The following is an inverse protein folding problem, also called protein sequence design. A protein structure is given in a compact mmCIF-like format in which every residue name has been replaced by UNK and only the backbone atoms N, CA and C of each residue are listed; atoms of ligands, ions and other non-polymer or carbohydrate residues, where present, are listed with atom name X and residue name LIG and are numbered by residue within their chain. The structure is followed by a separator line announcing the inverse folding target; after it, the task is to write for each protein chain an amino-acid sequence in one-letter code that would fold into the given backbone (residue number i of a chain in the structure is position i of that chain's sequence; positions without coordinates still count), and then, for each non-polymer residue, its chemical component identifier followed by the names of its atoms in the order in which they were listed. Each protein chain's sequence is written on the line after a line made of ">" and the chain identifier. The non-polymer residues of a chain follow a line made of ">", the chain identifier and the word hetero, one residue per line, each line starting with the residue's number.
data_IF_308848815423
#
_entry.id   IF_308848815423
#
_cell.length_a   1.000
_cell.length_b   1.000
_cell.length_c   1.000
_cell.angle_alpha   90.00
_cell.angle_beta   90.00
_cell.angle_gamma   90.00
#
_symmetry.space_group_name_H-M   'P 1'
#
loop_
_entity.id
_entity.type
_entity.pdbx_description
1 polymer ?
#
# COMPACT_ATOMS: atom_id res chain seq x y z
N UNK A 1 -22.42 7.71 -41.38
CA UNK A 1 -22.18 6.25 -40.85
C UNK A 1 -21.39 6.41 -39.52
N UNK A 2 -22.42 6.94 -38.96
CA UNK A 2 -22.00 6.97 -37.19
C UNK A 2 -22.35 5.49 -36.82
N UNK A 3 -21.79 4.26 -37.37
CA UNK A 3 -21.87 2.69 -36.83
C UNK A 3 -22.48 2.82 -35.36
N UNK A 4 -23.87 2.38 -34.49
CA UNK A 4 -24.12 2.35 -34.01
C UNK A 4 -23.73 0.87 -33.18
N UNK A 5 -23.02 0.48 -33.91
CA UNK A 5 -22.24 -1.06 -33.45
C UNK A 5 -21.44 -0.66 -32.14
N UNK A 6 -21.59 -1.33 -31.03
CA UNK A 6 -21.03 -1.49 -29.58
C UNK A 6 -19.08 -1.73 -29.95
N UNK A 7 -19.14 -2.40 -30.44
CA UNK A 7 -17.17 -2.87 -30.74
C UNK A 7 -16.67 -1.83 -30.67
N UNK A 8 -15.65 -2.03 -30.10
CA UNK A 8 -14.66 -0.84 -29.69
C UNK A 8 -13.87 -1.02 -30.43
N UNK A 9 -13.17 -0.11 -31.06
CA UNK A 9 -11.84 -0.82 -32.18
C UNK A 9 -11.00 1.00 -32.20
N UNK A 10 -10.19 0.82 -32.31
CA UNK A 10 -8.54 2.16 -32.37
C UNK A 10 -9.41 3.32 -33.44
N UNK A 11 -9.96 2.48 -34.31
CA UNK A 11 -10.21 3.90 -35.77
C UNK A 11 -11.60 4.60 -34.89
N UNK A 12 -12.41 3.89 -34.00
CA UNK A 12 -13.81 4.69 -33.44
C UNK A 12 -12.98 5.29 -32.42
N UNK A 13 -12.30 4.66 -31.95
CA UNK A 13 -11.53 5.81 -30.26
C UNK A 13 -10.66 6.82 -30.87
N UNK A 14 -9.96 6.92 -31.95
CA UNK A 14 -9.36 7.86 -32.35
C UNK A 14 -10.43 9.05 -32.56
N UNK A 15 -11.13 8.73 -33.63
CA UNK A 15 -12.21 9.56 -34.04
C UNK A 15 -13.22 10.12 -32.61
N UNK A 16 -13.65 9.53 -31.74
CA UNK A 16 -14.02 9.83 -30.77
C UNK A 16 -12.86 11.06 -30.37
N UNK A 17 -11.76 10.65 -29.80
CA UNK A 17 -10.92 11.51 -29.05
C UNK A 17 -10.52 12.75 -29.70
N UNK A 18 -10.96 12.45 -31.58
CA UNK A 18 -10.07 14.10 -32.27
C UNK A 18 -11.70 15.03 -32.29
N UNK A 19 -13.39 14.34 -31.86
CA UNK A 19 -14.09 14.71 -31.92
C UNK A 19 -14.51 15.55 -30.18
N UNK A 20 -13.92 14.84 -29.73
CA UNK A 20 -13.82 15.87 -28.11
C UNK A 20 -12.34 16.70 -28.51
N UNK A 21 -11.56 16.63 -28.90
CA UNK A 21 -10.11 17.57 -28.79
C UNK A 21 -11.17 19.13 -29.79
N UNK A 22 -11.74 18.60 -30.75
CA UNK A 22 -12.23 19.49 -31.82
C UNK A 22 -13.27 20.30 -30.93
N UNK A 23 -13.95 19.85 -30.14
CA UNK A 23 -15.47 20.20 -29.28
C UNK A 23 -15.24 21.13 -28.18
N UNK A 24 -13.44 21.01 -28.02
CA UNK A 24 -12.84 21.37 -26.52
C UNK A 24 -13.53 20.52 -25.11
N UNK A 25 -14.16 19.40 -25.58
CA UNK A 25 -14.57 18.70 -24.57
C UNK A 25 -13.59 17.76 -24.16
N UNK A 26 -12.56 17.86 -23.57
CA UNK A 26 -11.29 17.65 -22.82
C UNK A 26 -11.04 18.64 -22.02
N UNK A 27 -10.24 17.70 -20.47
CA UNK A 27 -9.94 18.28 -19.41
C UNK A 27 -8.26 18.38 -20.03
N UNK A 28 -7.46 19.35 -19.56
CA UNK A 28 -6.25 19.57 -19.22
C UNK A 28 -5.40 18.46 -18.55
N UNK A 29 -4.68 18.03 -18.41
CA UNK A 29 -4.07 17.60 -17.15
C UNK A 29 -3.39 17.83 -16.63
N UNK A 30 -3.72 18.54 -15.18
CA UNK A 30 -2.82 18.82 -14.06
C UNK A 30 -1.80 18.08 -13.90
N UNK A 31 -0.73 18.36 -14.41
CA UNK A 31 0.75 17.67 -14.07
C UNK A 31 1.14 18.13 -12.55
N UNK A 32 1.73 17.37 -11.82
CA UNK A 32 2.28 18.05 -10.67
C UNK A 32 3.61 18.71 -11.18
N UNK A 33 4.29 19.40 -10.50
CA UNK A 33 5.57 20.59 -10.69
C UNK A 33 6.23 19.94 -9.91
N UNK A 34 7.82 20.26 -9.50
CA UNK A 34 8.48 20.30 -8.57
C UNK A 34 8.39 19.32 -7.59
N UNK A 35 7.85 19.34 -6.07
CA UNK A 35 8.33 18.42 -4.80
C UNK A 35 7.39 17.75 -5.23
N UNK A 36 6.32 17.99 -5.44
CA UNK A 36 4.46 17.08 -5.65
C UNK A 36 4.75 16.20 -7.19
N UNK A 37 5.60 16.80 -8.28
CA UNK A 37 6.10 15.52 -9.38
C UNK A 37 7.25 14.39 -8.87
N UNK A 38 8.00 15.01 -7.70
CA UNK A 38 9.12 14.05 -7.45
C UNK A 38 8.55 12.68 -6.13
N UNK A 39 7.71 13.26 -5.34
CA UNK A 39 6.50 12.41 -4.83
C UNK A 39 5.62 11.21 -5.83
N UNK A 40 5.63 12.21 -6.81
CA UNK A 40 4.75 11.15 -7.43
C UNK A 40 5.80 10.12 -7.80
N UNK A 41 6.54 10.20 -9.05
CA UNK A 41 7.54 9.47 -9.22
C UNK A 41 8.22 8.19 -8.12
N UNK A 42 8.26 8.80 -6.76
CA UNK A 42 8.32 8.05 -5.29
C UNK A 42 7.61 6.97 -5.27
N UNK A 43 6.20 7.57 -5.21
CA UNK A 43 5.45 6.26 -5.24
C UNK A 43 5.06 5.46 -6.00
N UNK A 44 5.41 6.05 -7.22
CA UNK A 44 5.16 5.10 -8.32
C UNK A 44 6.57 3.64 -8.67
N UNK A 45 7.97 4.81 -7.70
CA UNK A 45 8.74 3.55 -7.98
C UNK A 45 8.60 2.26 -6.42
N UNK A 46 8.02 2.87 -5.20
CA UNK A 46 7.27 2.41 -3.82
C UNK A 46 6.23 1.17 -4.67
N UNK A 47 5.78 1.54 -5.59
CA UNK A 47 4.41 0.05 -6.44
C UNK A 47 5.41 -0.56 -6.94
N UNK A 48 6.54 -0.36 -7.33
CA UNK A 48 6.87 -0.89 -8.33
C UNK A 48 8.23 -2.36 -7.38
N UNK A 49 8.22 -1.52 -6.49
CA UNK A 49 9.10 -2.32 -5.57
C UNK A 49 8.12 -3.51 -4.55
N UNK A 50 7.29 -2.73 -4.53
CA UNK A 50 5.78 -3.66 -3.86
C UNK A 50 5.35 -4.62 -4.66
N UNK A 51 5.45 -4.64 -6.10
CA UNK A 51 5.19 -5.77 -6.96
C UNK A 51 6.36 -6.78 -6.89
N UNK A 52 7.38 -6.27 -7.12
CA UNK A 52 8.98 -6.99 -7.13
C UNK A 52 8.56 -7.87 -5.47
N UNK A 53 8.45 -7.29 -4.05
CA UNK A 53 8.46 -8.34 -3.06
C UNK A 53 7.34 -8.78 -3.05
N UNK A 54 6.36 -8.85 -3.43
CA UNK A 54 5.47 -9.64 -3.59
C UNK A 54 6.05 -10.56 -4.45
N UNK A 55 5.89 -10.70 -5.40
CA UNK A 55 7.19 -11.83 -6.96
C UNK A 55 7.87 -12.74 -5.61
N UNK A 56 8.60 -12.16 -5.10
CA UNK A 56 10.12 -12.95 -4.66
C UNK A 56 9.17 -13.48 -2.97
N UNK A 57 8.74 -13.02 -2.66
CA UNK A 57 7.90 -13.60 -1.38
C UNK A 57 7.63 -14.88 -1.55
N UNK A 58 6.37 -14.66 -2.96
CA UNK A 58 5.73 -15.65 -3.40
C UNK A 58 6.94 -17.13 -4.07
N UNK A 59 8.15 -16.75 -3.99
CA UNK A 59 9.13 -17.20 -4.92
C UNK A 59 9.78 -18.29 -3.76
N UNK A 60 9.83 -17.67 -2.34
CA UNK A 60 10.35 -17.96 -1.71
C UNK A 60 9.75 -19.02 -1.06
N UNK A 61 7.90 -18.83 -0.93
CA UNK A 61 7.00 -19.94 -0.54
C UNK A 61 6.66 -20.67 -1.50
N UNK A 62 7.15 -20.88 -2.25
CA UNK A 62 7.11 -22.05 -3.42
C UNK A 62 8.42 -22.83 -3.40
N UNK A 63 9.55 -22.42 -3.16
CA UNK A 63 10.35 -23.02 -2.69
C UNK A 63 10.17 -23.62 -1.54
N UNK A 64 10.23 -23.08 -0.24
CA UNK A 64 9.54 -24.03 1.25
C UNK A 64 8.44 -24.94 0.78
N UNK A 65 7.50 -25.09 0.07
CA UNK A 65 6.37 -26.06 0.00
C UNK A 65 7.55 -27.12 -1.02
N UNK A 66 8.49 -26.78 -1.93
CA UNK A 66 8.83 -27.77 -2.60
C UNK A 66 9.78 -28.63 -2.08
N UNK A 67 10.62 -27.73 -1.26
CA UNK A 67 12.18 -28.16 -0.93
C UNK A 67 12.59 -28.30 0.90
N UNK A 68 11.29 -27.74 1.61
CA UNK A 68 11.19 -28.09 2.89
C UNK A 68 9.70 -27.39 3.86
N UNK A 69 8.70 -28.08 2.91
CA UNK A 69 7.67 -27.92 3.65
C UNK A 69 6.83 -28.06 4.69
N UNK A 70 7.61 -28.33 5.60
CA UNK A 70 7.33 -28.61 7.59
C UNK A 70 8.43 -27.11 7.79
N UNK A 71 8.79 -26.78 7.07
CA UNK A 71 9.61 -25.48 7.94
C UNK A 71 8.22 -24.63 8.29
N UNK A 72 7.32 -24.36 7.82
CA UNK A 72 6.66 -23.15 8.30
C UNK A 72 5.61 -23.67 9.31
N UNK A 73 5.92 -25.32 10.04
CA UNK A 73 5.36 -25.46 11.11
C UNK A 73 6.25 -25.20 11.95
N UNK A 74 7.05 -24.74 12.44
CA UNK A 74 8.17 -24.20 13.07
C UNK A 74 8.29 -22.80 13.29
N UNK A 75 8.28 -22.21 11.90
CA UNK A 75 8.29 -20.80 12.06
C UNK A 75 6.87 -20.40 11.08
N UNK A 76 6.08 -20.21 11.71
CA UNK A 76 4.92 -19.59 11.48
C UNK A 76 5.06 -18.45 10.04
N UNK A 77 5.85 -17.68 10.18
CA UNK A 77 6.39 -16.57 9.61
C UNK A 77 7.74 -16.59 9.09
N UNK A 78 8.00 -16.96 7.86
CA UNK A 78 9.49 -17.30 7.13
C UNK A 78 10.08 -15.61 7.23
N UNK A 79 9.48 -14.54 7.22
CA UNK A 79 10.19 -13.12 7.22
C UNK A 79 10.53 -12.81 8.67
N UNK A 80 10.44 -13.32 9.79
CA UNK A 80 10.43 -13.34 10.66
C UNK A 80 12.44 -13.80 10.82
N UNK A 81 12.97 -13.00 11.57
CA UNK A 81 14.41 -12.32 11.44
C UNK A 81 14.88 -13.96 12.16
N UNK A 82 14.53 -14.28 13.23
CA UNK A 82 14.90 -16.03 13.29
C UNK A 82 14.75 -17.07 12.27
N UNK A 83 13.65 -16.70 11.27
CA UNK A 83 13.45 -17.94 10.45
C UNK A 83 14.54 -17.70 9.30
N UNK A 84 14.48 -16.15 8.68
CA UNK A 84 15.76 -15.55 7.60
C UNK A 84 16.86 -16.39 8.28
N UNK A 85 17.66 -15.58 9.64
CA UNK A 85 18.64 -16.53 9.86
C UNK A 85 18.78 -17.59 9.37
N UNK A 86 17.62 -18.64 9.99
CA UNK A 86 18.00 -20.31 9.58
C UNK A 86 18.04 -20.58 8.29
N UNK A 87 17.03 -19.76 7.36
CA UNK A 87 17.42 -19.76 6.10
C UNK A 87 18.64 -19.80 5.21
N UNK A 88 19.07 -18.59 6.08
CA UNK A 88 20.52 -18.08 5.62
C UNK A 88 21.67 -18.96 5.38
N UNK A 89 21.23 -20.09 6.04
CA UNK A 89 22.28 -21.56 6.25
C UNK A 89 22.27 -22.53 4.62
N UNK A 90 21.34 -22.19 4.06
CA UNK A 90 20.97 -22.50 2.60
C UNK A 90 20.67 -23.97 2.71
N UNK A 91 20.84 -24.63 3.92
CA UNK A 91 20.75 -25.86 4.38
C UNK A 91 18.84 -26.54 3.50
N UNK A 92 19.12 -27.77 2.77
CA UNK A 92 18.08 -28.29 3.06
C UNK A 92 17.82 -29.83 3.71
N UNK A 93 16.79 -29.84 4.26
CA UNK A 93 16.53 -30.61 5.49
C UNK A 93 17.37 -31.84 5.97
N UNK A 94 17.64 -32.31 4.83
CA UNK A 94 18.83 -33.77 4.91
C UNK A 94 20.15 -33.20 5.51
N UNK A 95 20.33 -31.99 5.16
CA UNK A 95 21.40 -31.31 5.57
C UNK A 95 21.46 -31.17 6.71
N UNK A 96 20.22 -30.40 7.00
CA UNK A 96 20.11 -29.63 8.45
C UNK A 96 19.79 -30.82 9.40
N UNK A 97 19.63 -32.09 9.48
CA UNK A 97 19.53 -32.81 10.45
C UNK A 97 20.96 -33.20 10.88
N UNK A 98 21.96 -33.23 10.26
CA UNK A 98 23.05 -33.57 10.55
C UNK A 98 24.29 -32.56 10.83
N UNK A 99 23.84 -31.43 11.03
CA UNK A 99 24.36 -30.26 11.63
C UNK A 99 24.26 -30.46 13.45
N UNK A 100 25.15 -30.30 13.92
CA UNK A 100 24.95 -30.60 15.56
C UNK A 100 23.98 -29.07 16.17
N UNK A 101 23.23 -29.46 17.00
CA UNK A 101 22.27 -28.33 17.63
C UNK A 101 22.56 -27.41 18.31
N UNK A 102 24.10 -27.48 18.77
CA UNK A 102 24.93 -25.52 19.40
C UNK A 102 25.32 -25.12 18.31
N UNK A 103 25.65 -25.46 17.14
CA UNK A 103 26.12 -25.11 16.02
C UNK A 103 24.83 -24.12 15.86
N UNK A 104 23.63 -24.95 15.39
CA UNK A 104 22.63 -24.07 14.79
C UNK A 104 21.41 -23.00 15.33
N UNK A 105 22.04 -23.23 17.26
CA UNK A 105 21.52 -22.26 18.14
C UNK A 105 22.63 -21.27 18.55
N UNK A 106 24.06 -21.18 18.24
CA UNK A 106 24.93 -20.41 18.23
C UNK A 106 24.41 -19.66 16.91
N UNK A 107 24.41 -20.08 15.65
CA UNK A 107 23.79 -19.19 14.53
C UNK A 107 22.82 -18.70 14.70
N UNK A 108 21.32 -19.01 15.44
CA UNK A 108 20.11 -18.66 15.49
C UNK A 108 20.49 -17.44 16.27
N UNK A 109 20.91 -17.47 17.24
CA UNK A 109 21.44 -16.00 18.52
C UNK A 109 22.32 -14.85 17.92
N UNK A 110 22.42 -14.84 16.65
CA UNK A 110 23.56 -13.94 15.95
C UNK A 110 22.54 -13.10 15.87
N UNK A 111 21.30 -13.33 15.08
CA UNK A 111 20.42 -12.48 14.72
C UNK A 111 19.05 -11.78 16.35
N UNK A 112 18.90 -12.90 16.68
CA UNK A 112 17.25 -12.50 18.38
C UNK A 112 18.27 -13.11 19.37
N UNK A 113 18.86 -11.83 19.84
CA UNK A 113 18.77 -11.94 21.64
C UNK A 113 18.53 -12.20 22.49
N UNK A 114 16.79 -12.56 22.29
CA UNK A 114 15.99 -12.72 23.11
C UNK A 114 14.79 -14.10 22.24
N UNK A 115 14.97 -15.17 23.44
CA UNK A 115 13.72 -16.44 23.85
C UNK A 115 13.57 -17.21 22.72
N UNK A 116 14.53 -17.67 21.92
CA UNK A 116 14.90 -18.68 20.95
C UNK A 116 15.25 -19.70 21.65
N UNK A 117 15.15 -20.44 21.78
CA UNK A 117 15.64 -21.59 23.04
C UNK A 117 16.10 -22.88 21.84
N UNK A 118 16.77 -23.81 22.76
CA UNK A 118 17.06 -25.09 21.85
C UNK A 118 15.70 -26.02 21.54
N UNK A 119 14.66 -25.76 22.30
CA UNK A 119 13.35 -26.64 21.68
C UNK A 119 12.93 -26.10 20.58
N UNK A 120 13.11 -24.89 20.12
CA UNK A 120 13.14 -25.03 18.40
C UNK A 120 13.67 -25.16 17.32
N UNK A 121 15.20 -25.21 18.01
CA UNK A 121 16.08 -26.13 16.91
C UNK A 121 15.96 -27.60 17.40
N UNK A 122 15.55 -28.00 18.33
CA UNK A 122 15.00 -29.67 18.53
C UNK A 122 13.71 -29.62 17.37
N UNK A 123 12.34 -28.70 17.40
CA UNK A 123 11.87 -29.17 16.79
C UNK A 123 12.07 -28.94 15.02
N UNK A 124 12.74 -28.11 14.84
CA UNK A 124 13.09 -27.57 13.23
C UNK A 124 13.98 -29.14 13.39
N UNK A 125 14.83 -29.46 13.51
CA UNK A 125 15.58 -30.82 13.23
C UNK A 125 14.68 -31.83 13.24
N UNK A 126 13.56 -31.78 13.94
CA UNK A 126 12.43 -33.16 14.32
C UNK A 126 11.75 -32.85 12.75
N UNK A 127 11.05 -31.76 12.46
CA UNK A 127 10.54 -31.30 11.11
C UNK A 127 11.20 -31.54 9.88
N UNK A 128 12.67 -31.42 9.52
CA UNK A 128 13.54 -31.81 9.26
C UNK A 128 13.67 -33.64 8.53
N UNK A 129 13.88 -34.13 9.58
CA UNK A 129 14.10 -35.46 10.12
C UNK A 129 12.81 -36.29 8.90
N UNK A 130 11.63 -35.14 9.24
CA UNK A 130 10.38 -36.10 8.81
C UNK A 130 9.97 -35.66 7.23
N UNK A 131 11.07 -34.34 6.80
CA UNK A 131 10.94 -33.54 5.64
C UNK A 131 10.12 -34.50 4.34
N UNK A 132 9.17 -34.52 3.61
CA UNK A 132 9.28 -34.57 2.43
C UNK A 132 9.69 -33.73 0.77
N UNK A 133 10.34 -33.05 1.64
CA UNK A 133 10.91 -31.88 0.55
C UNK A 133 11.72 -32.46 -0.39
N UNK A 134 11.94 -32.24 -1.78
CA UNK A 134 12.70 -32.68 -2.71
C UNK A 134 13.78 -32.80 -2.88
N UNK A 135 14.79 -34.10 -2.76
CA UNK A 135 16.25 -34.53 -2.74
C UNK A 135 17.24 -34.29 -4.18
N UNK A 136 16.41 -34.22 -5.04
CA UNK A 136 17.12 -34.42 -6.35
C UNK A 136 17.29 -32.22 -6.73
N UNK A 137 18.60 -32.29 -7.23
CA UNK A 137 18.84 -30.99 -7.93
C UNK A 137 19.15 -30.22 -6.40
N UNK A 138 19.86 -30.58 -5.26
CA UNK A 138 19.72 -29.92 -4.18
C UNK A 138 20.81 -28.88 -4.13
N UNK A 139 21.77 -28.70 -4.92
CA UNK A 139 22.32 -28.04 -5.43
C UNK A 139 22.00 -26.48 -5.79
N UNK A 140 21.06 -26.78 -6.89
CA UNK A 140 20.49 -25.81 -7.43
C UNK A 140 19.26 -25.08 -6.39
N UNK A 141 18.60 -26.17 -5.59
CA UNK A 141 17.76 -25.35 -5.06
C UNK A 141 18.20 -24.89 -4.03
N UNK A 142 19.50 -25.03 -3.30
CA UNK A 142 20.43 -23.50 -2.50
C UNK A 142 20.82 -23.14 -3.01
N UNK A 143 21.17 -22.50 -4.23
CA UNK A 143 21.56 -21.92 -4.82
C UNK A 143 20.40 -21.16 -5.56
N UNK A 144 19.44 -21.01 -5.86
CA UNK A 144 17.75 -20.61 -5.80
C UNK A 144 17.52 -20.12 -4.35
N UNK A 145 17.45 -20.13 -3.17
CA UNK A 145 17.17 -19.96 -1.73
C UNK A 145 17.85 -18.60 -1.83
N UNK A 146 19.20 -18.98 -2.03
CA UNK A 146 20.49 -17.45 -2.01
C UNK A 146 20.13 -16.44 -2.76
N UNK A 147 19.70 -17.28 -3.91
CA UNK A 147 19.31 -15.92 -5.21
C UNK A 147 18.15 -15.24 -4.80
N UNK A 148 17.33 -15.62 -3.76
CA UNK A 148 15.51 -15.14 -3.32
C UNK A 148 15.64 -14.30 -1.88
N UNK A 149 16.76 -14.89 -1.42
CA UNK A 149 17.06 -14.02 0.09
C UNK A 149 17.81 -12.91 0.33
N UNK A 150 18.57 -13.36 -1.07
CA UNK A 150 19.70 -11.98 -1.61
C UNK A 150 18.76 -11.09 -2.36
N UNK A 151 17.70 -11.38 -3.08
CA UNK A 151 16.71 -10.22 -3.73
C UNK A 151 15.99 -9.67 -2.89
N UNK A 152 15.40 -10.57 -1.94
CA UNK A 152 14.78 -9.88 -0.99
C UNK A 152 15.32 -9.20 0.08
N UNK A 153 16.78 -9.03 0.63
CA UNK A 153 17.47 -8.09 1.24
C UNK A 153 17.64 -6.91 0.60
N UNK A 154 17.84 -7.15 -0.59
CA UNK A 154 18.03 -5.98 -1.29
C UNK A 154 16.49 -4.81 -1.35
N UNK A 155 15.38 -5.69 -1.88
CA UNK A 155 14.40 -4.78 -1.95
C UNK A 155 13.71 -4.13 -0.92
N UNK A 156 13.79 -4.89 0.36
CA UNK A 156 14.11 -4.47 1.74
C UNK A 156 14.88 -2.77 2.22
N UNK A 157 16.46 -2.89 1.46
CA UNK A 157 17.13 -2.10 1.47
C UNK A 157 16.51 -0.92 0.62
N UNK A 158 16.32 -1.07 -0.49
CA UNK A 158 15.34 -0.44 -1.68
C UNK A 158 14.43 0.32 -0.96
N UNK A 159 13.41 0.31 -0.15
CA UNK A 159 12.56 0.36 0.72
C UNK A 159 12.77 1.38 1.90
N UNK A 160 13.69 0.84 2.30
CA UNK A 160 14.75 2.31 3.45
C UNK A 160 14.86 3.01 2.72
N UNK A 161 15.93 3.24 1.84
CA UNK A 161 16.37 4.34 0.67
C UNK A 161 15.23 5.20 0.71
N UNK A 162 14.04 4.10 -0.18
CA UNK A 162 12.93 5.08 -0.31
C UNK A 162 12.02 5.85 0.77
N UNK A 163 12.30 5.15 1.92
CA UNK A 163 11.92 5.95 2.51
C UNK A 163 12.49 7.00 3.25
N UNK A 164 13.81 7.12 3.06
CA UNK A 164 14.64 8.16 3.92
C UNK A 164 13.89 9.40 2.93
N UNK A 165 14.23 8.95 1.17
CA UNK A 165 13.91 10.25 0.32
C UNK A 165 13.05 10.93 0.28
N UNK A 166 12.08 10.08 0.60
CA UNK A 166 10.51 10.55 0.49
C UNK A 166 10.22 11.10 2.12
N UNK A 167 10.83 11.31 3.15
CA UNK A 167 11.43 12.11 4.20
C UNK A 167 11.62 13.53 3.94
N UNK A 168 12.88 13.63 3.28
CA UNK A 168 12.98 14.91 2.88
C UNK A 168 12.39 15.48 1.87
N UNK A 169 11.73 14.78 0.98
CA UNK A 169 10.85 15.29 0.41
C UNK A 169 9.36 16.28 0.91
N UNK A 170 8.98 15.27 2.13
CA UNK A 170 7.52 15.60 2.81
C UNK A 170 7.98 16.77 3.61
N UNK A 171 9.38 16.92 4.30
CA UNK A 171 9.55 17.68 5.28
C UNK A 171 9.68 19.65 4.35
N UNK A 172 9.70 19.37 2.98
CA UNK A 172 9.68 20.69 1.96
C UNK A 172 8.87 21.27 1.81
N UNK A 173 7.56 20.50 2.04
CA UNK A 173 5.81 20.65 1.65
C UNK A 173 4.85 21.49 2.97
N UNK A 174 4.81 22.44 2.93
CA UNK A 174 3.96 23.54 3.69
C UNK A 174 2.34 22.39 4.79
N UNK A 175 2.54 22.59 6.08
CA UNK A 175 1.41 21.75 6.30
C UNK A 175 1.49 20.30 6.50
N UNK A 176 2.75 19.61 6.28
CA UNK A 176 2.93 18.21 6.69
C UNK A 176 3.36 18.12 7.46
N UNK A 177 3.64 18.66 8.46
CA UNK A 177 3.78 18.35 9.89
C UNK A 177 2.56 17.98 10.76
N UNK A 178 1.52 18.85 10.30
CA UNK A 178 0.12 19.46 11.06
C UNK A 178 -0.54 17.87 10.32
N UNK A 179 -0.14 17.68 9.18
CA UNK A 179 -1.31 16.23 8.42
C UNK A 179 -0.32 15.04 9.22
N UNK A 180 0.54 14.91 9.46
CA UNK A 180 1.36 13.63 10.15
C UNK A 180 1.04 13.25 11.97
N UNK A 181 0.86 14.77 12.33
CA UNK A 181 0.67 14.92 13.78
C UNK A 181 -1.24 14.04 13.67
N UNK A 182 -1.99 14.12 12.73
CA UNK A 182 -3.31 13.11 12.86
C UNK A 182 -2.91 12.03 13.44
N UNK A 183 -3.76 11.46 14.55
CA UNK A 183 -3.59 9.84 15.15
C UNK A 183 -4.20 8.82 14.03
N UNK A 184 -3.29 7.72 13.33
CA UNK A 184 -3.81 6.61 12.73
C UNK A 184 -3.34 7.02 10.96
N UNK A 185 -2.62 8.46 10.44
CA UNK A 185 -2.67 8.34 9.63
C UNK A 185 -1.00 8.75 9.14
N UNK A 186 -0.40 7.52 8.78
CA UNK A 186 1.39 7.69 8.83
C UNK A 186 1.53 8.51 7.46
N UNK A 187 2.92 8.59 7.22
CA UNK A 187 3.42 8.95 6.27
C UNK A 187 3.61 8.37 5.01
N UNK A 188 3.67 7.26 4.72
CA UNK A 188 3.15 6.76 3.50
C UNK A 188 1.80 7.22 2.74
N UNK A 189 0.66 7.36 3.50
CA UNK A 189 -0.62 8.31 2.95
C UNK A 189 -0.40 9.45 3.16
N UNK A 190 0.07 10.24 3.30
CA UNK A 190 0.46 11.24 3.30
C UNK A 190 1.11 11.67 2.08
N UNK A 191 2.10 11.00 1.98
CA UNK A 191 3.03 11.07 0.41
C UNK A 191 1.80 10.51 -0.66
N UNK A 192 1.25 9.26 -0.34
CA UNK A 192 0.44 8.86 -1.46
C UNK A 192 -0.59 9.38 -2.19
N UNK A 193 -1.02 10.39 -1.00
CA UNK A 193 -2.34 11.44 -0.84
C UNK A 193 -1.84 12.66 -2.00
N UNK A 194 -0.56 13.24 -1.28
CA UNK A 194 -0.14 14.24 -2.12
C UNK A 194 0.52 14.35 -3.19
N UNK A 195 1.20 12.98 -3.69
CA UNK A 195 1.55 12.27 -5.13
C UNK A 195 0.13 12.55 -5.99
N UNK A 196 -1.02 12.25 -5.17
CA UNK A 196 -1.98 12.27 -6.19
C UNK A 196 -3.28 13.29 -5.93
N UNK A 197 -2.99 14.07 -5.30
CA UNK A 197 -3.43 15.92 -5.29
C UNK A 197 -2.60 16.54 -5.89
N UNK A 198 -1.27 16.55 -5.50
CA UNK A 198 -0.62 17.87 -5.53
C UNK A 198 -0.41 18.85 -4.64
N UNK A 199 -0.72 19.92 -5.07
CA UNK A 199 -0.65 21.05 -3.19
C UNK A 199 -2.27 21.61 -3.14
N UNK A 200 -2.98 21.04 -2.14
CA UNK A 200 -4.06 21.66 -1.46
C UNK A 200 -4.41 22.73 -1.13
N UNK A 201 -3.36 23.56 -1.81
CA UNK A 201 -3.76 24.71 -1.67
C UNK A 201 -4.39 25.27 -2.77
N UNK A 202 -4.50 24.84 -3.80
CA UNK A 202 -4.93 25.42 -5.02
C UNK A 202 -6.34 24.54 -5.35
N UNK A 203 -7.20 24.15 -4.38
CA UNK A 203 -8.04 23.91 -4.35
C UNK A 203 -9.36 24.41 -3.80
N UNK A 204 -10.64 24.80 -4.14
CA UNK A 204 -10.96 25.90 -3.31
C UNK A 204 -12.10 24.94 -2.60
N UNK A 205 -12.63 23.59 -2.90
CA UNK A 205 -13.34 23.03 -1.85
C UNK A 205 -12.86 21.50 -1.95
N UNK A 206 -12.80 20.77 -0.74
CA UNK A 206 -12.65 19.42 -0.89
C UNK A 206 -13.77 18.47 -1.71
N UNK A 207 -14.51 19.25 -2.21
CA UNK A 207 -15.64 18.01 -3.10
C UNK A 207 -14.17 17.83 -4.53
N UNK A 208 -13.50 18.88 -4.62
CA UNK A 208 -12.81 19.16 -6.68
C UNK A 208 -12.03 17.49 -5.87
N UNK A 209 -11.63 17.55 -4.78
CA UNK A 209 -10.58 16.25 -4.53
C UNK A 209 -11.67 15.20 -4.32
N UNK A 210 -12.61 15.00 -3.71
CA UNK A 210 -13.29 13.75 -3.86
C UNK A 210 -13.45 13.31 -5.24
N UNK A 211 -14.40 14.63 -5.94
CA UNK A 211 -14.06 14.79 -7.62
C UNK A 211 -13.10 13.68 -8.22
N UNK A 212 -12.03 14.31 -7.68
CA UNK A 212 -10.47 13.94 -8.34
C UNK A 212 -10.38 12.18 -8.06
N UNK A 213 -10.40 11.81 -6.70
CA UNK A 213 -10.76 10.33 -6.49
C UNK A 213 -12.12 9.79 -7.28
N UNK A 214 -12.37 10.35 -7.94
CA UNK A 214 -14.14 9.32 -8.43
C UNK A 214 -14.89 9.08 -7.35
N UNK A 215 -15.12 9.26 -6.04
CA UNK A 215 -15.98 9.45 -4.78
C UNK A 215 -17.42 10.07 -4.95
N UNK A 216 -17.21 10.85 -6.31
CA UNK A 216 -18.48 11.29 -6.39
C UNK A 216 -19.62 10.24 -6.64
N UNK A 217 -21.11 10.30 -6.27
CA UNK A 217 -22.28 9.80 -6.33
C UNK A 217 -22.84 10.12 -7.72
N UNK A 218 -22.94 8.71 -8.92
CA UNK A 218 -23.56 8.65 -10.03
C UNK A 218 -24.89 8.04 -9.84
N UNK A 219 -26.15 9.10 -10.02
CA UNK A 219 -27.14 8.24 -10.41
C UNK A 219 -27.66 6.96 -11.23
N UNK A 220 -28.02 6.28 -11.40
CA UNK A 220 -28.34 5.36 -12.08
C UNK A 220 -30.00 4.95 -12.41
N UNK A 221 -30.42 6.43 -13.38
CA UNK A 221 -31.51 6.73 -13.71
C UNK A 221 -31.81 6.36 -15.35
N UNK A 222 -32.58 5.27 -15.76
CA UNK A 222 -32.55 5.90 -16.86
C UNK A 222 -34.35 6.00 -16.79
N UNK A 223 -34.40 6.86 -17.97
CA UNK A 223 -36.62 7.01 -17.95
C UNK A 223 -37.30 6.27 -17.49
N UNK A 224 -36.86 5.05 -17.07
CA UNK A 224 -38.03 4.89 -16.61
C UNK A 224 -37.75 3.79 -15.19
N UNK A 225 -36.21 3.91 -14.88
CA UNK A 225 -35.70 3.01 -13.65
C UNK A 225 -34.91 3.76 -12.96
N UNK A 226 -34.57 4.19 -11.74
CA UNK A 226 -34.47 4.76 -10.65
C UNK A 226 -33.14 3.41 -9.61
N UNK A 227 -31.81 3.24 -10.53
CA UNK A 227 -31.04 2.09 -9.96
C UNK A 227 -30.41 3.05 -8.45
N UNK A 228 -29.94 2.02 -7.61
CA UNK A 228 -28.95 2.31 -6.55
C UNK A 228 -27.73 2.87 -7.21
N UNK A 229 -28.13 4.34 -6.37
CA UNK A 229 -26.46 5.45 -6.78
C UNK A 229 -24.95 4.77 -6.52
N UNK A 230 -23.97 4.75 -6.77
CA UNK A 230 -22.89 4.24 -7.24
C UNK A 230 -22.10 4.95 -7.17
N UNK A 231 -20.79 4.72 -6.77
CA UNK A 231 -19.82 5.69 -7.09
C UNK A 231 -19.46 5.97 -8.69
N UNK A 232 -18.48 7.05 -9.12
CA UNK A 232 -18.79 7.34 -10.81
C UNK A 232 -17.07 6.21 -10.65
N UNK A 233 -16.28 6.27 -10.10
CA UNK A 233 -14.86 5.47 -10.47
C UNK A 233 -14.37 6.62 -11.18
N UNK A 234 -14.92 7.54 -12.04
CA UNK A 234 -14.48 8.32 -12.71
C UNK A 234 -13.51 9.25 -12.29
N UNK A 235 -12.08 9.22 -11.83
CA UNK A 235 -11.17 9.66 -11.29
C UNK A 235 -10.12 8.55 -11.08
N UNK A 236 -8.85 9.62 -10.28
CA UNK A 236 -7.76 8.99 -10.22
C UNK A 236 -7.60 7.66 -9.11
N UNK A 237 -7.74 6.26 -9.90
CA UNK A 237 -7.57 4.75 -9.55
C UNK A 237 -6.87 4.55 -8.23
N UNK A 238 -5.65 5.24 -8.17
CA UNK A 238 -4.49 5.36 -7.01
C UNK A 238 -4.74 5.71 -6.19
N UNK A 239 -5.63 7.38 -6.00
CA UNK A 239 -6.20 8.46 -5.30
C UNK A 239 -7.63 7.21 -4.53
N UNK A 240 -8.03 7.05 -5.18
CA UNK A 240 -9.38 6.26 -4.29
C UNK A 240 -9.12 4.51 -3.86
N UNK A 241 -8.08 4.22 -4.09
CA UNK A 241 -7.77 3.06 -3.59
C UNK A 241 -6.89 3.23 -2.61
N UNK A 242 -5.75 4.00 -2.46
CA UNK A 242 -5.25 4.42 -1.19
C UNK A 242 -6.29 5.00 0.03
N UNK A 243 -6.98 6.31 -0.82
CA UNK A 243 -8.01 6.65 0.45
C UNK A 243 -8.61 5.28 1.41
N UNK A 244 -9.58 4.37 0.12
CA UNK A 244 -10.06 3.23 0.89
C UNK A 244 -8.83 2.69 1.42
N UNK A 245 -8.10 2.03 1.43
CA UNK A 245 -7.01 1.24 2.34
C UNK A 245 -6.22 1.91 3.38
N UNK A 246 -6.63 2.98 3.75
CA UNK A 246 -6.42 3.98 4.84
C UNK A 246 -7.34 3.52 5.76
N UNK A 247 -9.06 3.81 5.13
CA UNK A 247 -9.67 4.31 5.73
C UNK A 247 -9.81 2.54 6.58
N UNK A 248 -9.89 1.57 6.57
CA UNK A 248 -9.88 0.22 7.00
C UNK A 248 -9.05 0.50 8.36
N UNK A 249 -7.69 0.34 8.89
CA UNK A 249 -7.10 0.44 10.11
C UNK A 249 -6.95 1.67 10.65
N UNK A 250 -7.75 2.85 9.88
CA UNK A 250 -8.04 3.63 10.99
C UNK A 250 -9.89 3.88 11.48
N UNK A 251 -10.51 3.08 11.14
CA UNK A 251 -11.73 2.82 10.99
C UNK A 251 -11.79 2.16 12.32
N UNK A 252 -10.36 0.52 12.32
CA UNK A 252 -10.26 -0.38 13.19
C UNK A 252 -9.65 0.13 14.78
N UNK A 253 -8.62 1.67 14.85
CA UNK A 253 -7.61 1.98 15.62
C UNK A 253 -7.99 3.26 16.00
N UNK A 254 -8.95 4.09 15.34
CA UNK A 254 -9.23 5.89 15.86
C UNK A 254 -10.64 5.54 16.18
N UNK A 255 -11.04 5.75 17.75
CA UNK A 255 -11.88 5.84 17.89
C UNK A 255 -13.57 6.79 17.58
N UNK A 256 -12.86 7.95 17.23
CA UNK A 256 -13.78 8.96 16.39
C UNK A 256 -14.50 8.28 14.85
N UNK A 257 -12.89 7.68 13.94
CA UNK A 257 -13.53 7.07 12.84
C UNK A 257 -14.47 5.66 12.65
N UNK A 258 -13.94 4.76 13.64
CA UNK A 258 -14.71 3.91 14.18
C UNK A 258 -16.34 4.23 14.67
N UNK A 259 -16.77 5.74 15.55
CA UNK A 259 -17.96 5.39 15.94
C UNK A 259 -18.84 6.53 14.75
N UNK A 260 -18.32 7.44 14.39
CA UNK A 260 -18.78 7.49 12.37
C UNK A 260 -19.12 6.58 11.63
N UNK A 261 -18.65 5.25 11.67
CA UNK A 261 -19.04 3.93 11.19
C UNK A 261 -19.99 3.55 11.46
N UNK A 262 -19.98 3.00 12.55
CA UNK A 262 -20.97 2.49 13.62
C UNK A 262 -22.26 3.71 13.36
N UNK A 263 -22.36 4.57 13.36
CA UNK A 263 -23.40 5.33 13.09
C UNK A 263 -24.31 5.86 11.49
N UNK A 264 -22.88 5.77 10.64
CA UNK A 264 -23.44 5.50 9.57
C UNK A 264 -24.27 3.97 8.92
N UNK A 265 -24.09 3.22 9.65
CA UNK A 265 -24.47 2.02 9.20
C UNK A 265 -25.51 1.20 10.01
N UNK A 266 -25.86 2.64 11.45
CA UNK A 266 -26.85 2.07 12.85
C UNK A 266 -27.55 3.47 12.43
N UNK A 267 -27.68 4.51 11.43
CA UNK A 267 -28.70 5.57 11.77
C UNK A 267 -30.05 5.05 11.32
N UNK A 268 -30.79 5.72 11.63
CA UNK A 268 -32.25 5.63 11.45
C UNK A 268 -32.72 5.65 10.15
N UNK A 269 -32.36 6.65 9.75
CA UNK A 269 -32.60 7.36 8.47
C UNK A 269 -31.13 6.67 7.28
N UNK A 270 -31.76 6.62 6.38
CA UNK A 270 -31.12 5.51 4.97
C UNK A 270 -29.35 5.27 5.43
N UNK A 271 -29.43 4.06 6.84
CA UNK A 271 -28.57 3.39 7.00
C UNK A 271 -27.55 2.86 6.03
N UNK A 272 -25.99 3.10 6.00
CA UNK A 272 -24.94 2.77 5.00
C UNK A 272 -24.88 1.77 5.10
N UNK A 273 -24.50 0.45 3.63
CA UNK A 273 -23.88 -1.01 4.37
C UNK A 273 -22.34 -0.43 4.51
N UNK A 274 -22.02 -1.82 5.08
CA UNK A 274 -20.26 -1.24 5.59
C UNK A 274 -19.51 -0.51 4.26
N UNK A 275 -19.34 -0.92 3.01
CA UNK A 275 -18.68 -0.49 1.68
C UNK A 275 -19.04 1.07 1.87
N UNK A 276 -20.52 1.47 1.99
CA UNK A 276 -20.65 2.61 2.01
C UNK A 276 -20.82 3.47 2.75
N UNK A 277 -20.18 3.04 3.85
CA UNK A 277 -19.81 4.07 4.96
C UNK A 277 -18.33 4.24 5.04
N UNK A 278 -17.56 3.30 4.57
CA UNK A 278 -16.32 3.41 4.60
C UNK A 278 -15.63 4.74 3.34
N UNK A 279 -16.70 4.65 2.26
CA UNK A 279 -16.48 5.47 1.44
C UNK A 279 -17.24 7.29 1.79
N UNK A 280 -18.20 6.67 2.78
CA UNK A 280 -18.31 7.86 3.21
C UNK A 280 -17.36 8.98 4.69
N UNK A 281 -16.93 7.75 4.76
CA UNK A 281 -15.52 7.95 5.76
C UNK A 281 -14.17 8.60 4.56
N UNK A 282 -14.04 8.24 4.18
CA UNK A 282 -12.85 8.46 2.50
C UNK A 282 -13.31 10.25 2.53
N UNK A 283 -14.12 10.09 2.21
CA UNK A 283 -14.96 11.63 1.65
C UNK A 283 -14.51 12.40 3.17
N UNK A 284 -15.10 11.94 4.10
CA UNK A 284 -15.04 12.75 5.33
C UNK A 284 -13.46 13.33 5.74
N UNK A 285 -12.36 12.33 5.57
CA UNK A 285 -10.86 12.29 5.74
C UNK A 285 -10.34 13.19 4.28
N UNK A 286 -10.92 13.15 3.49
CA UNK A 286 -10.86 14.29 2.24
C UNK A 286 -10.86 15.70 3.16
N UNK A 287 -12.08 16.15 3.49
CA UNK A 287 -12.25 17.18 4.04
C UNK A 287 -11.12 17.73 5.28
N UNK A 288 -11.03 16.37 5.99
CA UNK A 288 -10.38 16.46 7.64
C UNK A 288 -8.86 17.57 6.80
N UNK A 289 -8.32 16.80 5.82
CA UNK A 289 -6.93 17.09 5.42
C UNK A 289 -6.79 18.21 4.76
N UNK A 290 -8.26 18.54 3.78
CA UNK A 290 -8.35 19.89 3.32
C UNK A 290 -8.74 21.06 4.04
N UNK A 291 -8.66 21.12 5.17
CA UNK A 291 -8.76 22.00 6.54
C UNK A 291 -7.80 21.86 7.06
N UNK A 292 -7.15 21.03 7.46
CA UNK A 292 -5.80 20.92 8.38
C UNK A 292 -4.78 21.64 7.97
N UNK A 293 -4.80 21.70 6.06
CA UNK A 293 -4.06 22.28 5.67
C UNK A 293 -4.61 24.32 5.40
N UNK A 294 -5.72 24.33 5.15
CA UNK A 294 -6.59 25.98 4.93
C UNK A 294 -6.32 26.41 6.54
N UNK A 295 -6.36 25.82 7.51
CA UNK A 295 -6.64 26.43 9.23
C UNK A 295 -4.89 26.59 9.34
N UNK A 296 -4.08 25.57 8.75
CA UNK A 296 -2.39 25.74 8.83
C UNK A 296 -2.24 27.17 8.10
N UNK A 297 -2.68 27.37 7.05
CA UNK A 297 -2.10 28.68 6.30
C UNK A 297 -2.71 30.18 6.88
N UNK A 298 -4.13 29.64 7.31
CA UNK A 298 -4.32 31.03 8.33
C UNK A 298 -3.96 31.49 9.87
N UNK A 299 -3.57 30.09 10.24
CA UNK A 299 -2.34 30.65 11.65
C UNK A 299 -0.81 31.40 11.17
N UNK A 300 -0.49 31.02 10.08
CA UNK A 300 0.88 31.76 9.68
C UNK A 300 0.74 32.79 9.27
N UNK A 301 0.10 33.34 8.36
CA UNK A 301 -1.09 34.30 8.19
C UNK A 301 -1.00 35.14 9.08
N UNK A 302 -1.53 34.45 10.28
CA UNK A 302 -1.51 35.22 12.03
C UNK A 302 -0.39 35.82 12.80
N UNK A 303 0.70 34.84 12.08
CA UNK A 303 1.80 35.31 13.00
C UNK A 303 2.26 36.68 12.36
N UNK A 304 2.26 37.56 13.05
CA UNK A 304 3.13 38.59 12.12
C UNK A 304 5.10 38.37 12.04
N UNK A 305 5.66 39.04 11.35
CA UNK A 305 6.75 38.51 11.58
C UNK A 305 7.21 39.92 12.68
N UNK A 306 7.74 38.63 13.24
CA UNK A 306 8.42 39.64 14.91
C UNK A 306 10.12 39.78 14.64
N UNK A 307 10.33 40.16 13.57
CA UNK A 307 11.80 40.57 13.53
C UNK A 307 12.07 41.86 14.42
N UNK A 308 12.43 41.86 15.62
CA UNK A 308 13.75 42.39 16.29
C UNK A 308 14.14 41.69 17.10
#
# INVERSE_FOLDING_TARGET
>A
LDDNSPTKNDIKDAKVIAQLVKDGRYAVPSLPQGIYAELREAMKIRDHLTTDLCVIQARVHNWLDRDFPEFLTVFKDWECKSAIQMLSLYLLPHELVQVPEEALLQHLREAAKRGLGLGRIIALKEAASRSVGVRTGSELAKMELKLLLTQYEWLHKKFEELKVRLDELLIQIPHVPQLLAMKGIGRDTIAGFLAEVGDISQYRHPKQISKLAGLNLKTNSSGTHTGQTKITKRGRKRLRALLFRVMMPLVAKNVAFRALHEYYTKRPINPLKKMQSLIALCNKLIRILFSVVLLSSLEMIRLPHSSS
#
